data_IF_653886096961
#
_entry.id   IF_653886096961
#
_cell.length_a   1.000
_cell.length_b   1.000
_cell.length_c   1.000
_cell.angle_alpha   90.00
_cell.angle_beta   90.00
_cell.angle_gamma   90.00
#
_symmetry.space_group_name_H-M   'P 1'
#
loop_
_entity.id
_entity.type
_entity.pdbx_description
1 polymer ?
#
# COMPACT_ATOMS: atom_id res chain seq x y z
N UNK A 1 60.84 -0.30 -31.53
CA UNK A 1 60.60 -1.33 -32.12
C UNK A 1 59.03 -0.69 -31.85
N UNK A 2 58.33 -1.25 -32.11
CA UNK A 2 57.38 -1.24 -32.63
C UNK A 2 55.47 -1.21 -31.68
N UNK A 3 55.07 -0.19 -31.65
CA UNK A 3 53.58 -0.63 -31.00
C UNK A 3 52.82 -1.40 -31.61
N UNK A 4 51.95 -2.21 -31.06
CA UNK A 4 51.15 -2.94 -32.09
C UNK A 4 49.68 -1.75 -32.50
N UNK A 5 49.66 -1.75 -33.27
CA UNK A 5 48.26 -0.64 -33.72
C UNK A 5 47.21 -2.20 -34.17
N UNK A 6 46.46 -2.30 -33.38
CA UNK A 6 45.31 -3.79 -33.73
C UNK A 6 44.54 -2.77 -33.91
N UNK A 7 43.70 -3.14 -35.52
CA UNK A 7 42.37 -2.23 -35.90
C UNK A 7 40.89 -2.58 -35.22
N UNK A 8 39.99 -1.87 -35.31
CA UNK A 8 39.24 -2.85 -34.56
C UNK A 8 38.33 -3.36 -35.10
N UNK A 9 37.49 -4.60 -34.41
CA UNK A 9 37.02 -5.96 -34.90
C UNK A 9 35.28 -5.28 -35.79
N UNK A 10 35.28 -5.89 -36.39
CA UNK A 10 33.97 -6.13 -37.34
C UNK A 10 32.84 -5.37 -36.45
N UNK A 11 32.94 -6.37 -35.55
CA UNK A 11 31.72 -5.93 -34.11
C UNK A 11 31.61 -5.03 -33.37
N UNK A 12 32.80 -4.12 -33.21
CA UNK A 12 33.20 -2.61 -32.40
C UNK A 12 32.62 -1.84 -34.14
N UNK A 13 32.41 -1.60 -35.20
CA UNK A 13 32.49 -1.46 -36.07
C UNK A 13 30.93 -0.98 -36.42
N UNK A 14 30.46 -2.63 -36.44
CA UNK A 14 28.74 -2.75 -36.32
C UNK A 14 28.25 -2.20 -35.38
N UNK A 15 28.61 -2.49 -34.35
CA UNK A 15 28.00 -1.67 -32.84
C UNK A 15 28.39 -0.18 -33.02
N UNK A 16 29.45 0.33 -33.08
CA UNK A 16 29.37 2.02 -33.44
C UNK A 16 28.97 2.51 -34.71
N UNK A 17 28.19 1.82 -35.98
CA UNK A 17 27.37 2.43 -36.88
C UNK A 17 26.00 1.50 -36.49
N UNK A 18 25.46 0.78 -35.54
CA UNK A 18 24.13 0.43 -34.73
C UNK A 18 24.35 1.70 -33.72
N UNK A 19 25.18 1.98 -33.44
CA UNK A 19 25.02 3.49 -32.40
C UNK A 19 24.68 4.45 -32.88
N UNK A 20 25.25 4.74 -34.34
CA UNK A 20 25.08 5.82 -35.23
C UNK A 20 24.21 5.86 -35.87
N UNK A 21 23.13 5.06 -35.95
CA UNK A 21 22.20 3.78 -37.25
C UNK A 21 20.91 4.71 -35.86
N UNK A 22 21.05 4.27 -34.48
CA UNK A 22 20.16 5.07 -33.50
C UNK A 22 20.12 6.59 -33.19
N UNK A 23 21.09 7.14 -33.84
CA UNK A 23 21.10 8.62 -33.93
C UNK A 23 19.99 9.24 -35.11
N UNK A 24 18.79 8.81 -34.64
CA UNK A 24 17.48 9.48 -34.65
C UNK A 24 17.60 10.71 -34.03
N UNK A 25 18.03 11.96 -34.99
CA UNK A 25 17.65 13.15 -34.33
C UNK A 25 17.83 13.48 -32.63
N UNK A 26 18.86 13.99 -31.64
CA UNK A 26 19.31 13.83 -30.67
C UNK A 26 17.66 14.84 -30.46
N UNK A 27 16.23 14.61 -30.28
CA UNK A 27 15.86 15.57 -29.48
C UNK A 27 16.15 16.33 -28.70
N UNK A 28 15.79 17.95 -28.75
CA UNK A 28 16.45 18.69 -28.19
C UNK A 28 16.37 18.85 -26.70
N UNK A 29 14.95 17.98 -26.63
CA UNK A 29 14.07 18.20 -25.20
C UNK A 29 14.01 16.96 -25.06
N UNK A 30 13.97 16.44 -24.18
CA UNK A 30 13.63 14.60 -23.58
C UNK A 30 12.61 14.78 -23.54
N UNK A 31 11.46 12.86 -23.58
CA UNK A 31 10.08 13.32 -23.91
C UNK A 31 10.10 11.10 -23.53
N UNK A 32 10.13 11.07 -21.77
CA UNK A 32 10.06 10.14 -21.56
C UNK A 32 8.91 9.54 -21.64
N UNK A 33 8.07 9.28 -22.47
CA UNK A 33 6.24 9.39 -22.45
C UNK A 33 5.88 7.91 -21.86
N UNK A 34 6.80 6.80 -21.84
CA UNK A 34 6.69 5.68 -21.13
C UNK A 34 6.70 5.48 -19.40
N UNK A 35 7.15 6.81 -19.02
CA UNK A 35 7.58 6.83 -17.63
C UNK A 35 6.16 7.01 -16.48
N UNK A 36 5.69 6.17 -15.84
CA UNK A 36 4.44 6.68 -14.78
C UNK A 36 5.18 7.48 -13.83
N UNK A 37 4.99 8.65 -13.19
CA UNK A 37 5.58 9.12 -12.08
C UNK A 37 4.90 8.25 -10.84
N UNK A 38 4.12 7.38 -10.59
CA UNK A 38 2.99 6.94 -9.11
C UNK A 38 4.19 5.77 -9.25
N UNK A 39 5.48 5.43 -10.22
CA UNK A 39 6.54 4.17 -10.16
C UNK A 39 7.60 4.70 -9.19
N UNK A 40 7.93 5.76 -9.15
CA UNK A 40 9.05 6.65 -8.35
C UNK A 40 8.55 7.48 -7.12
N UNK A 41 6.96 8.62 -7.28
CA UNK A 41 6.40 9.11 -6.73
C UNK A 41 5.50 8.38 -5.87
N UNK A 42 5.45 7.77 -4.60
CA UNK A 42 4.40 7.18 -4.00
C UNK A 42 3.48 7.84 -2.89
N UNK A 43 4.32 8.92 -2.54
CA UNK A 43 3.68 9.80 -1.56
C UNK A 43 3.17 11.04 -2.77
N UNK A 44 1.93 11.05 -2.06
CA UNK A 44 0.94 12.08 -3.02
C UNK A 44 1.26 13.58 -1.82
N UNK A 45 1.59 14.75 -2.37
CA UNK A 45 1.54 15.94 -1.69
C UNK A 45 0.14 16.30 -0.89
N UNK A 46 0.87 16.33 0.43
CA UNK A 46 -0.40 17.06 1.54
C UNK A 46 -0.64 18.30 2.14
N UNK A 47 0.57 18.14 2.67
CA UNK A 47 0.87 19.69 3.85
C UNK A 47 2.65 19.82 3.49
N UNK A 48 2.98 20.99 4.61
CA UNK A 48 4.23 20.89 4.82
C UNK A 48 4.90 20.29 5.21
N UNK A 49 4.71 19.30 5.77
CA UNK A 49 4.85 18.13 6.75
C UNK A 49 5.46 16.79 5.92
N UNK A 50 4.73 16.76 4.37
CA UNK A 50 5.31 16.02 3.98
C UNK A 50 6.40 15.99 2.87
N UNK A 51 6.01 17.57 2.45
CA UNK A 51 7.02 17.86 1.22
C UNK A 51 8.58 17.88 1.09
N UNK A 52 9.01 17.56 2.51
CA UNK A 52 10.75 17.30 2.59
C UNK A 52 10.76 15.77 1.44
N UNK A 53 9.76 14.95 1.84
CA UNK A 53 9.77 13.45 1.46
C UNK A 53 9.23 13.14 0.08
N UNK A 54 8.37 13.65 -0.14
CA UNK A 54 7.87 14.54 -1.78
C UNK A 54 8.68 15.03 -2.95
N UNK A 55 9.45 15.79 -2.22
CA UNK A 55 10.32 16.48 -2.76
C UNK A 55 11.54 15.91 -2.87
N UNK A 56 11.90 14.97 -2.19
CA UNK A 56 13.38 14.24 -2.62
C UNK A 56 12.82 13.31 -3.84
N UNK A 57 11.54 12.60 -3.55
CA UNK A 57 10.92 11.45 -4.41
C UNK A 57 11.07 11.70 -6.05
N UNK A 58 10.12 13.26 -6.01
CA UNK A 58 10.29 14.00 -7.09
C UNK A 58 11.13 14.43 -7.89
N UNK A 59 12.41 15.01 -7.26
CA UNK A 59 13.62 15.49 -7.59
C UNK A 59 14.60 14.00 -8.21
N UNK A 60 14.35 12.75 -7.12
CA UNK A 60 14.70 11.76 -8.34
C UNK A 60 14.54 10.93 -9.47
N UNK A 61 12.93 11.26 -9.77
CA UNK A 61 12.47 11.30 -10.95
C UNK A 61 12.81 12.33 -11.87
N UNK A 62 13.17 13.23 -11.35
CA UNK A 62 13.13 14.20 -12.82
C UNK A 62 14.20 14.30 -13.11
N UNK A 63 15.65 14.04 -12.10
CA UNK A 63 16.89 14.06 -12.07
C UNK A 63 17.30 12.53 -13.28
N UNK A 64 16.71 11.90 -12.72
CA UNK A 64 17.09 10.08 -13.58
C UNK A 64 16.77 10.23 -15.37
N UNK A 65 16.10 11.51 -15.16
CA UNK A 65 15.54 11.64 -16.57
C UNK A 65 16.25 12.70 -17.19
N UNK A 66 17.02 13.61 -16.94
CA UNK A 66 17.58 14.74 -17.43
C UNK A 66 16.46 16.01 -17.86
N UNK A 67 15.33 15.96 -16.69
CA UNK A 67 14.61 17.03 -17.28
C UNK A 67 14.88 17.82 -16.12
N UNK A 68 15.89 17.88 -15.01
CA UNK A 68 15.81 18.87 -13.99
C UNK A 68 15.45 20.65 -14.35
N UNK A 69 16.16 20.59 -15.75
CA UNK A 69 16.07 22.10 -15.97
C UNK A 69 14.86 22.92 -16.62
N UNK A 70 13.76 21.88 -16.36
CA UNK A 70 12.14 22.33 -16.63
C UNK A 70 11.92 22.90 -14.70
N UNK A 71 12.53 22.12 -13.79
CA UNK A 71 11.80 22.53 -12.71
C UNK A 71 12.67 23.63 -11.79
N UNK A 72 13.49 23.64 -12.52
CA UNK A 72 14.71 25.04 -11.34
C UNK A 72 14.63 26.24 -12.13
N UNK A 73 14.06 26.17 -13.55
CA UNK A 73 14.05 27.43 -14.65
C UNK A 73 15.11 27.81 -15.84
N UNK A 74 16.21 27.10 -15.53
CA UNK A 74 17.62 27.44 -16.63
C UNK A 74 16.63 26.62 -17.79
N UNK A 75 16.24 25.92 -18.28
CA UNK A 75 15.20 26.06 -19.89
C UNK A 75 14.45 26.74 -20.08
N UNK A 76 15.11 28.02 -20.40
CA UNK A 76 13.75 29.06 -20.73
C UNK A 76 12.82 28.76 -22.01
N UNK A 77 11.79 29.26 -21.88
CA UNK A 77 10.25 29.57 -22.76
C UNK A 77 11.75 29.75 -24.13
N UNK A 78 11.43 28.75 -25.37
CA UNK A 78 11.97 29.86 -26.63
C UNK A 78 11.40 30.68 -27.12
N UNK A 79 10.04 30.90 -27.36
CA UNK A 79 9.62 31.59 -27.56
C UNK A 79 9.50 33.04 -26.87
N UNK A 80 10.28 33.38 -25.67
CA UNK A 80 10.06 34.19 -24.90
C UNK A 80 11.21 35.64 -24.86
N UNK A 81 12.41 34.79 -26.29
CA UNK A 81 13.54 35.68 -26.87
C UNK A 81 13.36 35.79 -28.80
N UNK A 82 12.33 35.26 -29.12
CA UNK A 82 11.66 35.63 -30.17
C UNK A 82 11.64 37.27 -30.55
N UNK A 83 12.13 38.15 -30.50
CA UNK A 83 12.07 39.72 -31.51
C UNK A 83 11.18 39.47 -32.23
N UNK A 84 10.02 40.03 -31.97
CA UNK A 84 9.29 40.56 -32.91
C UNK A 84 8.98 41.03 -34.42
N UNK A 85 10.19 40.68 -34.85
CA UNK A 85 10.77 41.07 -36.41
C UNK A 85 11.43 40.25 -37.14
N UNK A 86 10.72 38.78 -37.45
CA UNK A 86 10.68 38.73 -39.34
C UNK A 86 10.51 37.31 -39.05
N UNK A 87 10.03 36.67 -39.92
CA UNK A 87 9.63 35.43 -40.34
C UNK A 87 9.54 33.87 -39.55
N UNK A 88 8.00 33.67 -39.79
CA UNK A 88 7.79 32.70 -38.68
C UNK A 88 8.91 31.58 -39.30
N UNK A 89 10.07 31.20 -38.23
CA UNK A 89 11.49 30.14 -38.59
C UNK A 89 10.72 28.97 -38.23
N UNK A 90 10.16 28.46 -39.14
CA UNK A 90 9.61 27.05 -38.83
C UNK A 90 10.58 26.11 -37.55
N UNK A 91 11.80 26.43 -37.94
CA UNK A 91 13.00 25.82 -36.40
C UNK A 91 12.45 25.98 -34.85
N UNK A 92 12.41 27.70 -34.82
CA UNK A 92 11.52 28.14 -33.70
C UNK A 92 10.18 27.72 -32.80
N UNK A 93 9.52 27.63 -34.10
CA UNK A 93 7.82 26.72 -33.27
C UNK A 93 8.34 25.41 -33.63
N UNK A 94 9.29 24.62 -33.96
CA UNK A 94 9.23 22.98 -33.90
C UNK A 94 10.11 23.32 -32.08
N UNK A 95 11.60 24.05 -32.17
CA UNK A 95 11.83 23.53 -31.00
C UNK A 95 10.68 23.83 -29.76
N UNK A 96 9.44 25.00 -29.97
CA UNK A 96 9.26 25.32 -28.55
C UNK A 96 7.96 24.44 -28.62
N UNK A 97 7.41 23.71 -29.63
CA UNK A 97 6.55 22.58 -29.53
C UNK A 97 7.27 21.37 -28.77
N UNK A 98 8.57 20.95 -29.17
CA UNK A 98 9.61 19.65 -28.42
C UNK A 98 9.52 20.47 -27.10
N UNK A 99 10.21 21.60 -26.68
CA UNK A 99 10.25 22.08 -25.29
C UNK A 99 8.45 22.29 -24.27
N UNK A 100 7.49 22.38 -25.15
CA UNK A 100 6.15 22.56 -24.30
C UNK A 100 5.63 20.82 -24.18
N UNK A 101 6.04 20.11 -24.85
CA UNK A 101 5.82 19.18 -24.83
C UNK A 101 6.37 17.61 -23.76
N UNK A 102 7.54 18.46 -23.44
CA UNK A 102 8.48 18.17 -22.20
C UNK A 102 8.17 18.68 -20.72
N UNK A 103 7.93 19.99 -21.11
CA UNK A 103 7.55 20.75 -19.96
C UNK A 103 6.33 20.27 -19.69
N UNK A 104 5.23 20.03 -20.28
CA UNK A 104 3.93 19.68 -20.13
C UNK A 104 3.80 18.03 -19.30
N UNK A 105 4.88 17.12 -19.81
CA UNK A 105 5.26 16.09 -19.25
C UNK A 105 5.65 16.19 -17.51
N UNK A 106 6.49 17.04 -17.55
CA UNK A 106 7.21 17.00 -16.06
C UNK A 106 5.93 17.67 -15.04
N UNK A 107 5.53 18.55 -15.68
CA UNK A 107 3.97 19.09 -14.87
C UNK A 107 2.95 18.02 -14.88
N UNK A 108 2.46 17.26 -15.76
CA UNK A 108 1.67 15.98 -15.43
C UNK A 108 1.91 15.12 -14.61
N UNK A 109 3.84 14.91 -14.37
CA UNK A 109 3.87 14.05 -13.15
C UNK A 109 4.03 14.60 -11.81
N UNK A 110 4.42 16.20 -11.73
CA UNK A 110 3.92 16.97 -10.68
C UNK A 110 2.32 16.75 -9.99
N UNK A 111 1.74 16.94 -11.05
CA UNK A 111 0.11 16.99 -10.78
C UNK A 111 -0.59 15.71 -10.81
N UNK A 112 0.17 14.90 -10.80
CA UNK A 112 -0.44 13.11 -11.13
C UNK A 112 0.12 12.68 -9.31
N UNK A 113 1.01 13.53 -8.74
CA UNK A 113 1.59 13.73 -7.66
C UNK A 113 1.28 14.38 -6.13
N UNK A 114 0.18 15.12 -7.04
CA UNK A 114 -0.44 16.07 -6.07
C UNK A 114 -1.98 15.52 -4.97
N UNK A 115 -2.32 15.95 -4.29
CA UNK A 115 -3.14 15.82 -3.18
C UNK A 115 -4.73 16.79 -4.14
N UNK A 116 -5.74 16.69 -4.45
CA UNK A 116 -6.51 17.42 -4.62
C UNK A 116 -6.53 18.98 -3.85
N UNK A 117 -6.61 19.09 -2.97
CA UNK A 117 -6.29 20.32 -2.39
C UNK A 117 -5.07 21.24 -2.70
N UNK A 118 -4.02 20.04 -2.87
CA UNK A 118 -2.81 21.12 -3.13
C UNK A 118 -2.77 21.18 -4.67
N UNK A 119 -3.58 20.59 -5.46
CA UNK A 119 -3.70 20.83 -6.76
C UNK A 119 -4.70 21.94 -6.88
N UNK A 120 -5.51 22.52 -6.61
CA UNK A 120 -6.26 23.49 -6.71
C UNK A 120 -5.05 24.82 -6.37
N UNK A 121 -4.42 25.09 -5.38
CA UNK A 121 -3.31 25.76 -5.37
C UNK A 121 -2.67 26.48 -6.11
N UNK A 122 -2.34 24.88 -7.30
CA UNK A 122 -1.39 25.67 -8.83
C UNK A 122 -2.26 25.36 -10.19
N UNK A 123 -3.34 25.35 -9.99
CA UNK A 123 -4.46 25.14 -11.12
C UNK A 123 -4.39 26.71 -12.21
N UNK A 124 -3.96 26.66 -12.84
CA UNK A 124 -4.00 27.65 -13.88
C UNK A 124 -2.35 28.42 -14.12
N UNK A 125 -1.16 27.79 -13.12
CA UNK A 125 0.25 28.08 -13.69
C UNK A 125 0.85 27.51 -15.13
N UNK A 126 1.35 28.23 -15.66
CA UNK A 126 1.44 27.79 -17.35
C UNK A 126 2.87 27.09 -17.10
N UNK A 127 3.93 26.73 -16.73
CA UNK A 127 5.09 26.12 -16.58
C UNK A 127 5.41 25.23 -15.58
N UNK A 128 5.90 24.10 -15.73
CA UNK A 128 6.70 22.90 -14.73
C UNK A 128 7.17 23.95 -13.80
N UNK A 129 8.00 24.81 -13.65
CA UNK A 129 8.75 25.54 -12.82
C UNK A 129 7.62 26.25 -12.08
N UNK A 130 7.24 27.23 -12.48
CA UNK A 130 6.23 28.25 -12.03
C UNK A 130 5.84 26.97 -10.71
N UNK A 131 4.72 25.72 -11.20
CA UNK A 131 4.20 24.90 -10.50
C UNK A 131 5.32 24.81 -9.21
N UNK A 132 6.34 23.94 -9.76
CA UNK A 132 7.74 23.70 -8.75
C UNK A 132 7.63 24.73 -7.96
N UNK A 133 8.17 26.02 -8.42
CA UNK A 133 8.52 27.25 -7.24
C UNK A 133 7.25 27.62 -6.34
N UNK A 134 5.85 27.38 -6.97
CA UNK A 134 4.66 27.78 -6.44
C UNK A 134 4.60 27.15 -5.22
N UNK A 135 5.04 25.43 -5.16
CA UNK A 135 4.64 24.71 -4.33
C UNK A 135 6.12 24.57 -3.31
N UNK A 136 7.28 25.19 -3.78
CA UNK A 136 8.25 25.20 -3.00
C UNK A 136 8.08 26.31 -2.00
N UNK A 137 7.59 27.25 -2.31
CA UNK A 137 7.63 28.70 -1.49
C UNK A 137 6.36 28.20 -0.34
N UNK A 138 5.06 27.64 -1.07
CA UNK A 138 3.97 27.24 0.14
C UNK A 138 4.23 26.52 1.33
N UNK A 139 5.56 25.04 0.46
CA UNK A 139 5.15 23.60 1.47
C UNK A 139 6.70 24.11 2.46
N UNK A 140 7.77 24.92 1.78
CA UNK A 140 9.41 24.54 2.06
C UNK A 140 9.40 25.21 3.67
N UNK A 141 8.57 26.31 3.42
CA UNK A 141 8.99 27.79 4.65
C UNK A 141 8.11 27.27 5.75
N UNK A 142 8.96 27.22 6.99
CA UNK A 142 8.67 27.74 8.00
C UNK A 142 7.95 29.10 8.39
N UNK A 143 6.86 29.23 9.68
CA UNK A 143 5.81 30.21 9.20
C UNK A 143 7.16 31.31 9.60
N UNK A 144 7.18 32.09 8.87
CA UNK A 144 7.82 34.11 9.22
C UNK A 144 6.02 34.83 9.56
N UNK A 145 6.12 35.50 10.80
CA UNK A 145 5.23 36.31 11.13
C UNK A 145 4.77 37.10 10.23
N UNK A 146 3.58 37.19 10.12
CA UNK A 146 3.13 38.14 9.48
C UNK A 146 1.35 38.44 10.07
N UNK A 147 1.42 39.52 10.81
CA UNK A 147 -0.05 39.81 11.23
C UNK A 147 -1.04 39.61 10.38
N UNK A 148 -1.81 39.57 9.95
CA UNK A 148 -2.82 39.78 9.01
C UNK A 148 -4.06 38.73 9.92
N UNK A 149 -5.17 39.19 10.42
CA UNK A 149 -6.35 38.98 11.14
C UNK A 149 -7.37 38.01 10.04
N UNK A 150 -7.40 36.40 10.49
CA UNK A 150 -8.26 35.86 9.74
C UNK A 150 -8.67 34.47 10.91
N UNK A 151 -9.92 34.73 11.49
CA UNK A 151 -9.78 33.68 12.55
C UNK A 151 -10.15 32.29 11.93
N UNK A 152 -9.89 31.32 12.60
CA UNK A 152 -9.62 29.75 12.83
C UNK A 152 -8.22 29.46 12.79
N UNK A 153 -8.50 28.32 13.59
CA UNK A 153 -7.22 27.34 14.02
C UNK A 153 -6.15 27.80 14.76
N UNK A 154 -5.97 28.53 15.95
CA UNK A 154 -5.27 28.61 17.15
C UNK A 154 -5.50 27.86 18.61
N UNK A 155 -6.40 26.68 18.54
CA UNK A 155 -6.32 25.95 19.29
C UNK A 155 -5.29 24.76 19.61
N UNK A 156 -4.89 24.38 18.07
CA UNK A 156 -4.27 23.25 18.24
C UNK A 156 -3.06 23.11 18.33
N UNK A 157 -2.04 24.16 18.21
CA UNK A 157 -0.20 23.95 18.78
C UNK A 157 0.18 24.38 19.79
N UNK A 158 -0.52 24.35 21.27
CA UNK A 158 -0.39 24.71 22.49
C UNK A 158 -0.21 22.94 23.15
N UNK A 159 -1.77 22.33 22.76
CA UNK A 159 -1.72 20.62 23.05
C UNK A 159 -0.46 19.85 22.66
N UNK A 160 -0.13 20.28 21.66
CA UNK A 160 1.25 19.10 21.04
C UNK A 160 2.66 19.48 22.15
N UNK A 161 2.57 20.36 22.25
CA UNK A 161 4.05 20.70 23.27
C UNK A 161 3.61 20.68 24.81
N UNK A 162 2.43 20.77 25.33
CA UNK A 162 2.04 20.32 26.89
C UNK A 162 2.19 18.89 27.29
N UNK A 163 1.49 18.06 26.03
CA UNK A 163 1.83 16.39 26.30
C UNK A 163 3.07 15.75 25.65
N UNK A 164 4.08 16.60 25.25
CA UNK A 164 5.30 16.17 24.62
C UNK A 164 5.86 15.31 25.75
N UNK A 165 5.86 14.86 26.86
CA UNK A 165 6.48 14.80 28.42
C UNK A 165 5.38 13.31 27.55
N UNK A 166 4.71 13.27 28.01
CA UNK A 166 3.94 12.10 27.97
C UNK A 166 4.27 11.06 26.71
N UNK A 167 4.19 11.58 25.51
CA UNK A 167 4.56 10.82 24.23
C UNK A 167 6.12 10.36 24.73
N UNK A 168 6.86 11.33 24.79
CA UNK A 168 8.31 10.52 25.27
C UNK A 168 8.04 9.49 26.21
N UNK A 169 7.38 9.46 27.34
CA UNK A 169 7.29 8.16 27.86
C UNK A 169 6.68 6.83 27.92
N UNK A 170 5.29 7.44 26.80
CA UNK A 170 5.31 5.95 26.26
C UNK A 170 6.28 5.89 24.85
N UNK A 171 6.51 6.41 24.35
CA UNK A 171 8.03 6.35 23.37
C UNK A 171 8.88 5.67 23.75
N UNK A 172 9.05 5.48 25.31
CA UNK A 172 10.61 4.99 26.17
C UNK A 172 9.59 3.72 26.81
N UNK A 173 8.69 3.09 26.32
CA UNK A 173 8.03 2.21 27.19
C UNK A 173 8.08 2.46 29.07
N UNK A 174 8.01 3.88 29.21
CA UNK A 174 8.43 4.22 30.45
C UNK A 174 6.78 4.44 31.34
N UNK A 175 6.07 3.26 32.18
CA UNK A 175 5.01 3.42 32.85
C UNK A 175 5.32 4.20 34.03
N UNK A 176 5.78 4.27 34.55
CA UNK A 176 6.38 5.30 35.68
C UNK A 176 6.06 6.80 35.47
N UNK A 177 6.70 7.26 34.68
CA UNK A 177 6.24 8.68 34.31
C UNK A 177 5.19 8.97 33.21
N UNK A 178 4.61 8.05 32.35
CA UNK A 178 3.49 7.56 32.03
C UNK A 178 2.06 8.19 32.86
N UNK A 179 1.89 7.30 33.77
CA UNK A 179 1.35 6.86 35.59
C UNK A 179 1.34 8.43 36.20
N UNK A 180 2.29 9.18 36.45
CA UNK A 180 2.67 10.15 36.69
C UNK A 180 1.53 11.22 36.27
N UNK A 181 2.08 11.78 35.12
CA UNK A 181 1.27 12.77 34.29
C UNK A 181 -0.28 12.27 34.32
N UNK A 182 -0.72 10.89 33.67
CA UNK A 182 -2.09 10.51 34.22
C UNK A 182 -3.01 10.49 35.49
N UNK A 183 -1.79 11.37 36.50
CA UNK A 183 -2.42 11.60 37.93
C UNK A 183 -2.53 12.66 38.24
N UNK A 184 -1.56 13.54 37.33
CA UNK A 184 -1.70 14.96 37.57
C UNK A 184 -2.72 15.38 36.62
N UNK A 185 -3.00 14.88 35.43
CA UNK A 185 -4.10 15.09 34.70
C UNK A 185 -4.96 14.17 34.08
N UNK A 186 -5.58 13.94 34.68
CA UNK A 186 -7.11 12.84 33.25
C UNK A 186 -7.10 13.05 32.59
N UNK A 187 -7.51 14.11 31.87
CA UNK A 187 -7.73 14.37 30.08
C UNK A 187 -6.56 14.43 29.45
N UNK A 188 -5.24 14.34 30.11
CA UNK A 188 -4.16 13.45 29.01
C UNK A 188 -4.33 12.24 28.59
N UNK A 189 -5.29 11.16 28.92
CA UNK A 189 -5.69 10.01 28.37
C UNK A 189 -6.38 10.54 27.21
N UNK A 190 -7.56 11.45 27.07
CA UNK A 190 -8.33 11.74 25.95
C UNK A 190 -7.66 12.85 25.07
N UNK A 191 -6.13 13.12 25.40
CA UNK A 191 -5.74 14.10 25.01
C UNK A 191 -5.22 13.75 23.30
N UNK A 192 -5.38 14.94 22.51
CA UNK A 192 -4.76 14.31 20.97
C UNK A 192 -3.07 14.60 21.50
N UNK A 193 -2.07 13.80 20.65
CA UNK A 193 -1.07 13.83 21.34
C UNK A 193 -0.22 13.59 19.92
N UNK A 194 -0.66 13.73 18.70
CA UNK A 194 -0.03 13.85 17.41
C UNK A 194 -0.77 14.74 16.67
N UNK A 195 -0.20 14.52 14.85
CA UNK A 195 -1.08 15.52 13.79
C UNK A 195 -1.90 14.64 13.35
N UNK A 196 -1.93 13.44 13.94
CA UNK A 196 -2.76 12.00 13.48
C UNK A 196 -3.97 12.32 14.55
N UNK A 197 -4.21 12.98 15.70
CA UNK A 197 -5.14 12.88 16.77
C UNK A 197 -4.77 11.81 17.29
N UNK A 198 -4.16 10.84 17.29
CA UNK A 198 -3.85 10.12 18.26
C UNK A 198 -3.80 10.41 19.20
N UNK A 199 -4.36 8.88 20.13
CA UNK A 199 -4.39 9.63 22.23
C UNK A 199 -3.31 8.67 22.55
N UNK A 200 -3.05 8.64 23.80
CA UNK A 200 -2.70 7.81 24.69
C UNK A 200 -2.11 6.25 24.17
N UNK A 201 -3.41 5.31 24.23
CA UNK A 201 -3.81 4.27 23.65
C UNK A 201 -3.50 3.99 22.08
N UNK A 202 -3.33 5.05 21.05
CA UNK A 202 -3.18 4.57 19.94
C UNK A 202 -1.27 4.71 19.39
N UNK A 203 -0.62 5.06 20.07
CA UNK A 203 0.73 5.30 20.61
C UNK A 203 0.98 4.13 21.07
N UNK A 204 0.71 4.10 21.73
CA UNK A 204 0.76 3.01 22.64
C UNK A 204 1.06 1.75 22.15
N UNK A 205 -0.11 1.50 21.21
CA UNK A 205 -0.20 0.08 20.65
C UNK A 205 1.15 0.20 19.56
N UNK A 206 1.24 1.57 18.72
CA UNK A 206 2.00 1.57 17.75
C UNK A 206 3.51 1.30 18.27
N UNK A 207 3.73 2.22 19.43
CA UNK A 207 5.12 1.84 19.97
C UNK A 207 5.83 1.18 21.13
N UNK A 208 4.53 0.53 22.09
CA UNK A 208 5.23 0.13 23.39
C UNK A 208 5.35 -1.56 22.79
N UNK A 209 6.65 -1.83 23.05
CA UNK A 209 7.51 -2.97 23.04
C UNK A 209 6.77 -3.89 24.19
N UNK A 210 5.97 -3.25 25.57
CA UNK A 210 5.97 -3.80 26.33
C UNK A 210 4.33 -4.22 26.71
N UNK A 211 3.74 -5.59 26.15
CA UNK A 211 2.26 -5.69 26.66
C UNK A 211 1.67 -5.13 27.71
N UNK A 212 2.88 -4.91 28.93
CA UNK A 212 2.64 -4.51 29.97
C UNK A 212 2.04 -3.28 30.55
N UNK A 213 2.66 -2.40 29.46
CA UNK A 213 2.18 -1.06 29.64
C UNK A 213 0.79 -1.23 28.68
N UNK A 214 0.86 -1.50 27.93
CA UNK A 214 -0.72 -1.83 27.26
C UNK A 214 -1.73 -1.94 28.36
N UNK A 215 -1.29 -3.24 28.84
CA UNK A 215 -2.27 -3.71 29.62
C UNK A 215 -2.38 -2.77 30.99
N UNK A 216 -1.74 -2.22 31.43
CA UNK A 216 -1.75 -1.08 32.81
C UNK A 216 -2.69 -0.12 32.11
N UNK A 217 -2.56 0.38 30.76
CA UNK A 217 -3.54 1.60 30.36
C UNK A 217 -4.70 1.17 29.94
N UNK A 218 -4.80 -0.12 29.45
CA UNK A 218 -6.19 -0.46 29.30
C UNK A 218 -6.89 -0.89 30.83
N UNK A 219 -6.27 -0.82 31.95
CA UNK A 219 -6.97 -1.04 33.58
C UNK A 219 -7.35 0.75 33.57
N UNK A 220 -7.06 1.74 33.35
CA UNK A 220 -7.29 3.10 33.33
C UNK A 220 -8.46 3.59 32.75
N UNK A 221 -8.45 2.89 31.36
CA UNK A 221 -9.29 3.03 30.34
C UNK A 221 -10.63 2.73 30.89
N UNK A 222 -11.66 3.25 30.70
CA UNK A 222 -13.26 3.19 30.92
C UNK A 222 -13.41 1.88 29.37
N UNK A 223 -14.00 0.72 29.55
CA UNK A 223 -14.82 0.16 28.37
C UNK A 223 -15.67 0.97 27.80
N UNK A 224 -16.44 1.75 28.04
CA UNK A 224 -17.20 2.56 27.35
C UNK A 224 -17.22 3.86 26.43
N UNK A 225 -15.96 4.19 27.16
CA UNK A 225 -14.94 5.29 26.34
C UNK A 225 -14.27 4.96 25.39
N UNK A 226 -13.86 3.35 25.20
CA UNK A 226 -13.19 3.13 23.89
C UNK A 226 -13.62 3.46 22.59
N UNK A 227 -14.96 3.25 22.61
CA UNK A 227 -15.41 3.79 21.13
C UNK A 227 -15.38 5.15 20.89
N UNK A 228 -15.10 6.17 21.98
CA UNK A 228 -15.20 6.75 21.65
C UNK A 228 -13.40 7.67 20.96
N UNK A 229 -12.83 7.04 21.58
CA UNK A 229 -10.99 7.01 21.08
C UNK A 229 -10.91 7.08 19.58
N UNK A 230 -11.22 7.92 19.17
CA UNK A 230 -11.09 7.50 17.16
C UNK A 230 -9.79 8.55 16.72
N UNK A 231 -9.26 8.32 15.79
CA UNK A 231 -8.16 9.24 15.40
C UNK A 231 -8.67 9.97 14.22
N UNK A 232 -7.74 10.99 14.14
CA UNK A 232 -8.79 11.90 12.74
C UNK A 232 -8.99 11.07 11.40
N UNK A 233 -8.92 9.77 11.19
CA UNK A 233 -9.65 9.31 10.28
C UNK A 233 -11.03 8.20 10.80
N UNK A 234 -11.56 8.97 12.44
CA UNK A 234 -12.70 8.42 12.67
C UNK A 234 -12.25 6.73 12.82
N UNK A 235 -10.76 6.08 12.79
CA UNK A 235 -10.55 4.51 13.06
C UNK A 235 -10.60 4.51 14.99
N UNK A 236 -11.54 3.82 15.55
CA UNK A 236 -11.22 3.32 16.70
C UNK A 236 -9.29 2.64 17.48
N UNK A 237 -9.35 2.34 18.57
CA UNK A 237 -8.24 1.56 18.91
C UNK A 237 -7.67 0.26 17.76
N UNK A 238 -8.97 -0.42 18.07
CA UNK A 238 -8.97 -1.73 16.87
C UNK A 238 -8.08 -1.72 15.39
N UNK A 239 -9.00 -1.00 14.86
CA UNK A 239 -8.39 -0.36 13.62
C UNK A 239 -6.83 -0.19 13.75
N UNK A 240 -6.32 0.88 14.43
CA UNK A 240 -4.64 1.19 14.52
C UNK A 240 -3.87 -0.43 14.64
N UNK A 241 -4.64 -1.08 15.88
CA UNK A 241 -4.35 -2.52 15.93
C UNK A 241 -3.98 -3.30 14.82
N UNK A 242 -5.19 -3.08 14.11
CA UNK A 242 -5.01 -4.28 12.97
C UNK A 242 -4.28 -3.55 11.69
N UNK A 243 -4.10 -2.22 11.46
CA UNK A 243 -3.10 -1.44 10.80
C UNK A 243 -1.68 -1.93 10.62
N UNK A 244 -1.25 -2.48 11.54
CA UNK A 244 0.22 -2.58 12.09
C UNK A 244 0.68 -4.10 12.57
N UNK A 245 -0.51 -4.78 12.30
CA UNK A 245 -0.07 -6.35 12.54
C UNK A 245 -0.20 -6.56 13.70
N UNK A 246 -0.44 -5.69 14.65
CA UNK A 246 -0.32 -6.09 16.71
C UNK A 246 -1.47 -7.03 17.35
N UNK A 247 -1.04 -8.25 16.67
CA UNK A 247 -2.66 -9.20 17.01
C UNK A 247 -2.34 -9.25 18.68
N UNK A 248 -1.21 -9.09 19.76
CA UNK A 248 -1.67 -9.17 20.64
C UNK A 248 -2.28 -8.03 21.45
N UNK A 249 -2.37 -6.63 20.47
CA UNK A 249 -2.71 -5.67 21.08
C UNK A 249 -4.66 -5.84 20.69
N UNK A 250 -4.58 -6.41 19.58
CA UNK A 250 -6.40 -6.88 19.38
C UNK A 250 -6.93 -7.64 20.42
N UNK A 251 -6.05 -8.31 21.16
CA UNK A 251 -6.53 -9.54 21.65
C UNK A 251 -7.09 -8.73 23.12
N UNK A 252 -6.29 -8.13 23.56
CA UNK A 252 -6.38 -7.07 25.10
C UNK A 252 -7.80 -6.03 24.30
N UNK A 253 -7.37 -6.07 23.28
CA UNK A 253 -8.74 -4.74 23.16
C UNK A 253 -9.73 -5.09 23.02
N UNK A 254 -10.28 -6.59 22.02
CA UNK A 254 -11.42 -7.37 22.13
C UNK A 254 -11.93 -7.67 23.69
N UNK A 255 -10.91 -7.89 24.27
CA UNK A 255 -11.28 -8.61 25.52
C UNK A 255 -12.32 -7.62 26.54
N UNK A 256 -11.38 -5.93 26.60
CA UNK A 256 -11.96 -5.14 27.20
C UNK A 256 -13.27 -4.54 26.43
N UNK A 257 -13.20 -4.08 25.41
CA UNK A 257 -15.03 -4.14 24.58
C UNK A 257 -14.60 -4.94 23.44
N UNK A 258 -15.50 -5.57 23.12
CA UNK A 258 -15.60 -6.61 21.85
C UNK A 258 -16.54 -5.73 21.17
N UNK A 259 -17.32 -4.76 21.10
CA UNK A 259 -18.20 -3.62 20.03
C UNK A 259 -17.28 -3.30 19.23
N UNK A 260 -15.77 -2.79 19.52
CA UNK A 260 -14.80 -2.68 19.09
C UNK A 260 -14.57 -2.61 17.86
N UNK A 261 -15.25 -4.22 17.15
CA UNK A 261 -15.44 -5.20 15.71
C UNK A 261 -16.27 -4.58 14.46
N UNK A 262 -17.26 -3.70 15.77
CA UNK A 262 -18.29 -3.58 14.44
C UNK A 262 -18.81 -2.66 14.06
N UNK A 263 -17.91 -1.26 14.78
CA UNK A 263 -17.50 0.04 14.42
C UNK A 263 -16.58 0.51 13.17
N UNK A 264 -17.35 1.29 12.12
CA UNK A 264 -16.53 1.84 11.43
C UNK A 264 -15.79 2.66 11.71
N UNK A 265 -15.03 2.90 10.95
CA UNK A 265 -13.75 4.31 10.35
C UNK A 265 -14.54 5.21 9.67
N UNK A 266 -13.94 6.32 9.08
CA UNK A 266 -14.28 7.51 8.45
C UNK A 266 -14.47 6.74 6.81
N UNK A 267 -13.51 5.67 6.72
CA UNK A 267 -14.32 4.97 5.21
C UNK A 267 -15.06 4.25 5.49
N UNK A 268 -15.87 4.46 6.54
CA UNK A 268 -16.66 3.03 6.37
C UNK A 268 -16.60 1.41 5.93
N UNK A 269 -14.74 1.36 6.71
CA UNK A 269 -14.47 0.22 6.99
C UNK A 269 -14.12 -0.20 8.32
N UNK A 270 -14.29 -2.35 8.23
CA UNK A 270 -14.58 -2.30 9.83
C UNK A 270 -12.88 -2.84 10.52
N UNK A 271 -12.91 -3.06 11.35
CA UNK A 271 -11.41 -3.24 11.67
C UNK A 271 -10.60 -4.62 10.96
N UNK A 272 -11.27 -5.17 10.93
CA UNK A 272 -11.26 -7.10 9.91
C UNK A 272 -10.81 -6.57 8.81
N UNK A 273 -11.45 -5.26 7.92
CA UNK A 273 -10.88 -4.94 6.23
C UNK A 273 -9.66 -4.27 6.42
N UNK A 274 -9.63 -3.62 7.88
CA UNK A 274 -8.16 -3.26 7.43
C UNK A 274 -6.88 -3.87 7.81
N UNK A 275 -7.01 -4.77 8.83
CA UNK A 275 -6.13 -6.02 8.87
C UNK A 275 -6.56 -7.03 7.18
N UNK A 276 -7.39 -6.89 6.29
CA UNK A 276 -7.14 -7.76 5.66
C UNK A 276 -6.41 -7.01 4.52
N UNK A 277 -6.99 -5.65 3.88
CA UNK A 277 -6.25 -4.85 2.89
C UNK A 277 -4.94 -4.53 2.93
N UNK A 278 -4.30 -4.83 4.58
CA UNK A 278 -2.78 -5.04 4.54
C UNK A 278 -1.99 -5.83 4.72
N UNK A 279 -2.95 -6.99 4.27
CA UNK A 279 -2.34 -8.19 4.35
C UNK A 279 -1.59 -9.24 5.16
N UNK A 280 -2.50 -8.39 6.90
CA UNK A 280 -2.06 -9.07 7.50
C UNK A 280 -2.53 -10.11 8.54
N UNK A 281 -2.35 -11.95 7.84
CA UNK A 281 -3.06 -12.81 8.14
C UNK A 281 -2.64 -12.94 9.47
N UNK A 282 -2.24 -13.13 10.46
CA UNK A 282 -2.49 -13.46 12.18
C UNK A 282 -2.83 -12.75 12.25
N UNK A 283 -3.51 -11.28 12.16
CA UNK A 283 -4.51 -10.50 12.68
C UNK A 283 -5.67 -10.71 12.53
N UNK A 284 -5.67 -10.84 10.92
CA UNK A 284 -6.94 -10.95 10.19
C UNK A 284 -7.82 -12.32 10.29
N UNK A 285 -6.88 -13.50 10.75
CA UNK A 285 -7.51 -14.69 11.43
C UNK A 285 -8.21 -14.55 12.99
N UNK A 286 -7.40 -13.98 13.19
CA UNK A 286 -7.71 -13.62 14.78
C UNK A 286 -9.17 -12.96 15.12
N UNK A 287 -9.25 -11.94 14.16
CA UNK A 287 -10.41 -10.80 14.09
C UNK A 287 -11.51 -11.23 13.37
N UNK A 288 -11.40 -12.39 12.07
CA UNK A 288 -12.47 -13.67 11.96
C UNK A 288 -13.24 -14.03 12.84
N UNK A 289 -12.16 -14.60 14.30
CA UNK A 289 -12.70 -15.45 14.59
C UNK A 289 -13.74 -14.43 15.96
N UNK A 290 -12.75 -13.90 15.88
CA UNK A 290 -13.55 -12.80 16.98
C UNK A 290 -14.92 -12.33 16.61
N UNK A 291 -14.79 -12.04 15.22
CA UNK A 291 -16.44 -11.62 14.36
C UNK A 291 -17.23 -12.45 14.87
N UNK A 292 -16.99 -13.58 14.29
CA UNK A 292 -17.75 -14.99 14.44
C UNK A 292 -18.42 -15.33 15.86
N UNK A 293 -17.17 -14.98 16.69
CA UNK A 293 -17.91 -15.54 18.37
C UNK A 293 -18.85 -14.49 18.82
N UNK A 294 -18.52 -12.98 18.70
CA UNK A 294 -19.21 -11.81 19.06
C UNK A 294 -20.48 -11.17 17.94
N UNK A 295 -20.83 -12.21 16.76
CA UNK A 295 -21.76 -11.55 15.76
C UNK A 295 -22.78 -10.88 16.24
N UNK A 296 -23.59 -11.59 17.12
CA UNK A 296 -24.95 -11.08 18.20
C UNK A 296 -24.73 -9.15 18.40
N UNK A 297 -23.34 -8.87 18.84
CA UNK A 297 -23.12 -7.12 19.07
C UNK A 297 -23.69 -6.85 18.07
N UNK A 298 -23.11 -7.18 16.57
CA UNK A 298 -23.57 -6.47 15.41
C UNK A 298 -25.45 -6.00 15.35
N UNK A 299 -25.89 -6.79 15.61
CA UNK A 299 -27.43 -6.44 15.68
C UNK A 299 -27.95 -5.59 16.71
N UNK A 300 -26.94 -4.52 17.54
CA UNK A 300 -27.00 -3.61 17.89
C UNK A 300 -27.31 -2.44 17.71
N UNK A 301 -28.10 -1.39 17.61
CA UNK A 301 -28.26 -0.23 17.25
C UNK A 301 -26.79 0.61 17.34
N UNK A 302 -26.01 0.74 15.88
CA UNK A 302 -25.06 1.58 15.54
C UNK A 302 -23.99 0.82 14.86
N UNK A 303 -23.85 -0.52 15.25
CA UNK A 303 -22.92 -1.74 14.87
C UNK A 303 -23.17 -2.23 13.09
N UNK A 304 -22.63 -2.72 12.68
CA UNK A 304 -22.45 -2.99 11.13
C UNK A 304 -21.82 -4.78 11.69
N UNK A 305 -22.55 -5.56 10.83
CA UNK A 305 -22.04 -7.14 10.50
C UNK A 305 -21.21 -6.84 9.13
N UNK A 306 -19.86 -7.42 9.48
CA UNK A 306 -18.73 -7.67 8.61
C UNK A 306 -19.10 -8.96 7.64
N UNK A 307 -20.30 -9.76 8.00
CA UNK A 307 -20.60 -10.67 6.92
C UNK A 307 -21.77 -10.40 6.36
N UNK A 308 -22.56 -9.12 5.74
CA UNK A 308 -23.51 -8.97 5.40
C UNK A 308 -23.53 -7.86 4.13
N UNK A 309 -24.06 -7.86 3.48
CA UNK A 309 -24.21 -6.23 2.01
C UNK A 309 -22.81 -6.03 1.79
N UNK A 310 -22.82 -4.72 1.90
CA UNK A 310 -21.78 -3.79 1.45
C UNK A 310 -20.18 -4.24 2.20
N UNK A 311 -20.48 -4.70 3.80
CA UNK A 311 -19.57 -5.25 4.23
C UNK A 311 -18.97 -6.48 3.65
N UNK A 312 -19.61 -7.42 3.60
CA UNK A 312 -19.51 -8.66 3.44
C UNK A 312 -18.66 -8.93 2.15
N UNK A 313 -19.34 -8.00 1.21
CA UNK A 313 -18.59 -7.91 -0.24
C UNK A 313 -16.92 -7.06 0.05
N UNK A 314 -17.26 -6.66 0.87
CA UNK A 314 -15.25 -5.71 1.06
C UNK A 314 -14.50 -6.38 1.69
N UNK A 315 -15.05 -7.43 2.15
CA UNK A 315 -14.34 -8.25 3.55
C UNK A 315 -13.57 -9.60 2.39
N UNK A 316 -14.87 -9.95 1.51
CA UNK A 316 -14.81 -11.08 0.76
C UNK A 316 -13.66 -10.51 -0.46
N UNK A 317 -13.69 -9.32 -0.48
CA UNK A 317 -13.00 -8.89 -1.89
C UNK A 317 -11.34 -8.84 -1.68
N UNK A 318 -11.46 -8.31 -0.65
CA UNK A 318 -10.07 -7.77 0.23
C UNK A 318 -9.03 -9.05 0.94
N UNK A 319 -10.35 -9.83 1.54
CA UNK A 319 -9.70 -11.52 1.72
C UNK A 319 -8.78 -11.87 0.29
N UNK A 320 -9.38 -11.92 -0.13
CA UNK A 320 -9.31 -12.54 -2.07
C UNK A 320 -8.26 -12.43 -2.46
N UNK A 321 -7.73 -10.44 -3.23
CA UNK A 321 -6.77 -9.61 -3.62
C UNK A 321 -5.70 -10.00 -2.46
N UNK A 322 -5.26 -9.69 -1.23
CA UNK A 322 -4.76 -10.38 0.07
C UNK A 322 -4.48 -11.84 0.54
N UNK A 323 -4.37 -12.78 -1.01
CA UNK A 323 -4.34 -13.97 -1.23
C UNK A 323 -4.88 -15.39 0.39
N UNK A 324 -5.89 -14.69 1.16
CA UNK A 324 -6.21 -14.97 2.17
C UNK A 324 -7.61 -16.31 2.02
N UNK A 325 -7.47 -17.15 0.99
CA UNK A 325 -8.06 -17.93 -0.41
C UNK A 325 -9.06 -19.13 0.70
N UNK A 326 -7.87 -19.59 2.09
CA UNK A 326 -8.93 -20.81 2.37
C UNK A 326 -9.86 -19.94 3.35
N UNK A 327 -9.81 -18.87 4.02
CA UNK A 327 -10.65 -18.25 4.49
C UNK A 327 -11.89 -17.44 3.48
N UNK A 328 -11.25 -16.95 2.59
CA UNK A 328 -12.25 -16.30 1.68
C UNK A 328 -13.20 -17.66 1.33
N UNK A 329 -12.96 -18.70 1.18
CA UNK A 329 -13.71 -20.04 0.76
C UNK A 329 -14.37 -20.84 1.61
N UNK A 330 -14.16 -20.28 3.13
CA UNK A 330 -15.20 -20.74 4.22
C UNK A 330 -15.99 -19.50 4.71
N UNK A 331 -15.30 -18.18 4.00
CA UNK A 331 -16.96 -17.25 4.08
C UNK A 331 -17.61 -17.36 2.79
N UNK A 332 -17.34 -17.67 1.84
CA UNK A 332 -18.68 -18.10 0.63
C UNK A 332 -19.32 -19.13 1.29
N UNK A 333 -18.72 -19.85 1.79
CA UNK A 333 -19.61 -21.19 2.52
C UNK A 333 -20.66 -21.09 3.15
N UNK A 334 -19.97 -20.11 4.49
CA UNK A 334 -21.08 -19.72 5.82
C UNK A 334 -21.84 -18.99 5.27
N UNK A 335 -21.66 -17.80 4.22
CA UNK A 335 -21.83 -16.56 4.02
C UNK A 335 -22.27 -16.64 2.57
N UNK A 336 -22.98 -17.05 1.88
CA UNK A 336 -23.33 -17.02 0.09
C UNK A 336 -23.37 -16.25 -0.55
N UNK A 337 -24.56 -15.43 0.14
CA UNK A 337 -24.67 -13.45 -0.01
C UNK A 337 -23.65 -12.37 -0.02
N UNK A 338 -22.55 -13.22 0.60
CA UNK A 338 -21.38 -12.08 0.35
C UNK A 338 -20.88 -11.64 -0.97
N UNK A 339 -20.88 -13.15 -1.66
CA UNK A 339 -20.50 -13.01 -3.05
C UNK A 339 -21.43 -12.57 -4.22
N UNK A 340 -22.64 -12.45 -3.83
CA UNK A 340 -23.91 -11.53 -4.88
C UNK A 340 -23.78 -10.28 -4.58
N UNK A 341 -23.49 -9.79 -3.52
CA UNK A 341 -23.63 -8.65 -3.05
C UNK A 341 -22.87 -7.90 -4.10
N UNK A 342 -23.42 -6.73 -4.90
CA UNK A 342 -23.03 -5.79 -5.53
C UNK A 342 -22.55 -4.09 -4.44
N UNK A 343 -21.26 -4.42 -4.86
CA UNK A 343 -20.55 -2.92 -3.96
C UNK A 343 -20.19 -1.80 -5.27
N UNK A 344 -21.44 -1.46 -5.30
CA UNK A 344 -21.36 -0.05 -6.46
C UNK A 344 -21.55 1.53 -5.89
N UNK A 345 -20.13 1.36 -4.89
CA UNK A 345 -19.81 3.34 -4.35
C UNK A 345 -18.40 3.27 -6.01
N UNK A 346 -18.61 4.52 -6.15
CA UNK A 346 -17.42 5.13 -7.08
C UNK A 346 -16.17 4.45 -7.12
N UNK A 347 -15.31 3.16 -6.59
CA UNK A 347 -14.06 3.14 -6.84
C UNK A 347 -14.61 1.00 -6.83
N UNK A 348 -14.64 0.61 -8.25
CA UNK A 348 -14.95 -1.09 -9.12
C UNK A 348 -14.10 -2.06 -8.16
N UNK A 349 -13.66 -1.70 -7.30
CA UNK A 349 -12.48 -2.53 -6.64
C UNK A 349 -13.21 -3.30 -5.89
N UNK A 350 -14.69 -3.15 -5.34
CA UNK A 350 -15.62 -4.26 -4.18
C UNK A 350 -16.51 -5.15 -4.63
N UNK A 351 -16.03 -5.67 -5.73
CA UNK A 351 -16.78 -6.85 -6.65
C UNK A 351 -16.20 -8.53 -6.43
N UNK A 352 -16.21 -9.24 -5.54
CA UNK A 352 -15.89 -10.26 -5.20
C UNK A 352 -15.07 -11.77 -6.32
N UNK A 353 -16.13 -11.26 -7.43
CA UNK A 353 -15.96 -11.58 -8.81
C UNK A 353 -14.95 -11.20 -9.47
N UNK A 354 -14.85 -9.81 -9.31
CA UNK A 354 -13.76 -9.01 -10.21
C UNK A 354 -12.49 -9.41 -9.44
N UNK A 355 -12.09 -9.57 -8.06
CA UNK A 355 -11.24 -9.73 -7.40
C UNK A 355 -10.75 -10.74 -7.43
N UNK A 356 -11.25 -12.26 -7.71
CA UNK A 356 -10.69 -12.88 -7.77
C UNK A 356 -10.10 -13.21 -9.53
N UNK A 357 -11.26 -12.73 -10.07
CA UNK A 357 -10.60 -12.60 -11.68
C UNK A 357 -9.54 -11.93 -12.25
N UNK A 358 -9.27 -10.54 -11.14
CA UNK A 358 -7.76 -10.20 -11.74
C UNK A 358 -6.36 -11.07 -10.38
N UNK A 359 -6.88 -12.13 -9.43
CA UNK A 359 -5.62 -12.92 -9.43
C UNK A 359 -5.26 -13.42 -10.48
N UNK A 360 -4.70 -13.56 -11.62
CA UNK A 360 -4.72 -14.21 -12.92
C UNK A 360 -3.11 -15.23 -12.10
N UNK A 361 -2.33 -15.14 -11.37
CA UNK A 361 -1.79 -16.02 -10.58
C UNK A 361 -2.05 -17.09 -10.04
N UNK A 362 -3.54 -17.18 -9.92
CA UNK A 362 -4.19 -18.22 -9.34
C UNK A 362 -4.89 -19.15 -10.74
N UNK A 363 -4.54 -18.94 -11.81
CA UNK A 363 -5.06 -19.65 -12.68
C UNK A 363 -3.84 -20.31 -13.24
N UNK A 364 -3.92 -21.42 -13.76
CA UNK A 364 -3.19 -22.20 -14.07
C UNK A 364 -2.25 -21.40 -15.97
N UNK A 365 -3.33 -20.80 -16.46
CA UNK A 365 -3.81 -20.34 -17.97
C UNK A 365 -3.03 -18.92 -17.55
N UNK A 366 -2.78 -18.19 -16.09
CA UNK A 366 -2.52 -16.83 -16.37
C UNK A 366 -0.75 -16.98 -15.60
N UNK A 367 -0.50 -17.95 -15.45
CA UNK A 367 0.92 -18.65 -14.84
C UNK A 367 1.98 -19.52 -15.71
N UNK A 368 2.93 -18.59 -16.45
CA UNK A 368 4.37 -19.23 -17.03
C UNK A 368 4.79 -20.22 -16.29
N UNK A 369 4.23 -21.72 -16.09
CA UNK A 369 4.83 -22.62 -15.45
C UNK A 369 5.98 -23.40 -16.34
N UNK A 370 7.32 -23.28 -15.94
CA UNK A 370 8.27 -24.44 -16.49
C UNK A 370 7.40 -25.93 -16.26
N UNK A 371 7.87 -26.57 -16.75
CA UNK A 371 7.87 -28.18 -17.45
C UNK A 371 7.47 -28.97 -15.88
N UNK A 372 8.82 -28.75 -15.06
CA UNK A 372 8.58 -29.18 -13.82
C UNK A 372 7.55 -28.90 -12.76
N UNK A 373 7.24 -27.61 -13.13
CA UNK A 373 6.01 -26.71 -12.09
C UNK A 373 4.47 -27.41 -13.08
N UNK A 374 4.72 -27.37 -14.12
CA UNK A 374 3.74 -27.95 -14.43
C UNK A 374 3.16 -29.43 -14.52
N UNK A 375 4.29 -30.08 -14.37
CA UNK A 375 4.05 -31.67 -13.56
C UNK A 375 3.91 -31.24 -11.76
N UNK A 376 4.40 -30.90 -11.55
CA UNK A 376 3.94 -30.52 -9.84
C UNK A 376 2.21 -29.79 -9.92
N UNK A 377 2.09 -29.25 -11.05
CA UNK A 377 0.47 -28.71 -10.33
C UNK A 377 -0.44 -29.55 -10.87
N UNK A 378 -0.22 -30.29 -12.03
CA UNK A 378 -0.86 -31.80 -12.35
C UNK A 378 -1.42 -32.77 -11.72
N UNK A 379 -0.46 -33.01 -10.87
CA UNK A 379 -0.24 -33.72 -9.95
C UNK A 379 -0.23 -33.95 -8.06
N UNK A 380 0.32 -32.47 -7.76
CA UNK A 380 0.35 -32.49 -6.40
C UNK A 380 -1.54 -32.83 -6.02
N UNK A 381 -1.93 -33.41 -5.29
CA UNK A 381 -3.12 -33.79 -4.91
C UNK A 381 -3.34 -32.16 -3.43
N UNK A 382 -4.01 -31.32 -3.89
CA UNK A 382 -4.66 -30.67 -2.91
C UNK A 382 -5.31 -31.13 -1.72
N UNK A 383 -4.35 -31.82 -0.80
CA UNK A 383 -5.24 -32.15 0.51
C UNK A 383 -6.30 -31.22 1.10
N UNK A 384 -7.53 -31.61 0.60
CA UNK A 384 -8.25 -30.73 1.53
C UNK A 384 -8.06 -31.15 2.92
N UNK A 385 -7.03 -30.28 3.94
CA UNK A 385 -7.60 -30.06 5.36
C UNK A 385 -8.15 -29.03 5.30
N UNK A 386 -9.75 -29.65 5.20
CA UNK A 386 -10.72 -28.75 5.96
C UNK A 386 -10.79 -29.65 7.21
N UNK A 387 -10.95 -28.27 8.71
CA UNK A 387 -11.10 -28.84 9.37
C UNK A 387 -12.75 -29.18 9.38
N UNK A 388 -12.85 -30.79 9.41
CA UNK A 388 -14.49 -31.29 8.71
C UNK A 388 -14.98 -31.00 7.64
N UNK A 389 -15.62 -32.04 7.14
CA UNK A 389 -15.92 -32.82 5.84
C UNK A 389 -17.00 -31.85 5.10
N UNK A 390 -17.12 -31.75 4.25
CA UNK A 390 -18.08 -32.21 2.96
C UNK A 390 -18.01 -31.73 1.67
N UNK A 391 -18.53 -32.90 0.75
CA UNK A 391 -18.87 -32.70 -0.49
C UNK A 391 -18.43 -32.21 -1.41
N UNK A 392 -17.85 -33.06 -2.63
CA UNK A 392 -17.11 -32.82 -3.61
C UNK A 392 -17.99 -32.10 -4.78
N UNK A 393 -17.63 -30.84 -4.79
CA UNK A 393 -17.75 -29.54 -6.02
C UNK A 393 -16.50 -30.27 -6.69
N UNK A 394 -16.59 -30.44 -7.97
CA UNK A 394 -16.16 -30.79 -8.87
C UNK A 394 -15.20 -29.25 -9.66
N UNK A 395 -13.84 -29.51 -9.49
CA UNK A 395 -13.06 -28.88 -9.84
C UNK A 395 -13.44 -28.64 -10.86
N UNK A 396 -13.88 -27.48 -11.79
CA UNK A 396 -14.11 -27.40 -12.93
C UNK A 396 -12.69 -26.85 -14.02
N UNK A 397 -11.99 -26.41 -13.32
CA UNK A 397 -10.29 -26.56 -14.23
C UNK A 397 -9.74 -27.76 -14.05
N UNK A 398 -9.75 -28.94 -13.21
CA UNK A 398 -9.58 -30.34 -13.49
C UNK A 398 -10.68 -31.28 -13.55
N UNK A 399 -11.26 -30.83 -14.81
CA UNK A 399 -11.74 -31.96 -15.61
C UNK A 399 -11.23 -32.98 -15.59
N UNK A 400 -11.51 -34.19 -15.21
CA UNK A 400 -11.34 -35.55 -15.13
C UNK A 400 -11.58 -36.53 -16.24
N UNK A 401 -11.59 -35.38 -17.45
CA UNK A 401 -11.70 -35.56 -18.91
C UNK A 401 -10.62 -35.84 -19.75
N UNK A 402 -9.57 -35.47 -19.29
CA UNK A 402 -8.27 -35.44 -19.48
C UNK A 402 -7.20 -36.51 -18.86
N UNK A 403 -7.72 -37.18 -17.79
CA UNK A 403 -6.66 -38.26 -17.52
C UNK A 403 -6.87 -39.63 -18.02
N UNK A 404 -7.78 -39.85 -18.98
CA UNK A 404 -8.16 -41.77 -19.50
C UNK A 404 -6.78 -41.81 -20.86
N UNK A 405 -6.38 -40.85 -20.76
CA UNK A 405 -6.27 -41.31 -22.53
C UNK A 405 -4.51 -41.03 -22.71
N UNK A 406 -3.80 -40.68 -22.01
CA UNK A 406 -2.04 -40.60 -22.38
C UNK A 406 -1.49 -41.35 -21.25
N UNK A 407 -1.54 -42.16 -20.78
CA UNK A 407 -0.08 -42.96 -19.97
C UNK A 407 0.57 -43.74 -20.83
N UNK A 408 1.65 -43.27 -21.28
CA UNK A 408 2.46 -44.28 -21.78
C UNK A 408 3.33 -45.06 -20.52
N UNK A 409 3.27 -46.07 -20.43
CA UNK A 409 4.43 -46.93 -19.15
C UNK A 409 5.90 -46.49 -18.94
N UNK A 410 6.43 -45.48 -19.92
CA UNK A 410 7.03 -44.77 -19.39
C UNK A 410 6.77 -43.65 -18.56
N UNK A 411 5.44 -42.84 -18.27
CA UNK A 411 5.80 -41.95 -17.83
C UNK A 411 5.16 -42.51 -16.29
N UNK A 412 4.46 -43.45 -16.20
CA UNK A 412 4.26 -43.99 -14.63
C UNK A 412 5.22 -44.58 -14.18
N UNK A 413 6.83 -44.64 -14.91
CA UNK A 413 7.70 -44.93 -14.40
C UNK A 413 8.76 -44.16 -13.64
N UNK A 414 8.44 -42.91 -14.59
CA UNK A 414 9.07 -41.64 -13.97
C UNK A 414 8.30 -41.19 -13.12
N UNK A 415 6.82 -41.12 -13.34
CA UNK A 415 6.27 -40.65 -11.87
C UNK A 415 6.25 -41.68 -10.07
N UNK A 416 6.56 -42.66 -10.59
CA UNK A 416 7.43 -43.43 -9.64
C UNK A 416 8.62 -43.05 -8.88
N UNK A 417 9.36 -42.89 -9.91
CA UNK A 417 10.72 -42.40 -9.87
C UNK A 417 10.88 -41.00 -8.94
N UNK A 418 10.21 -40.02 -9.29
CA UNK A 418 10.01 -38.51 -8.92
C UNK A 418 9.07 -38.71 -7.61
N UNK A 419 8.28 -39.32 -7.39
CA UNK A 419 7.87 -39.39 -6.22
C UNK A 419 8.48 -40.09 -4.91
N UNK A 420 9.56 -41.01 -5.12
CA UNK A 420 10.66 -41.44 -4.82
C UNK A 420 11.43 -40.36 -4.39
N UNK A 421 11.95 -39.67 -5.19
CA UNK A 421 13.21 -38.66 -5.25
C UNK A 421 12.59 -37.40 -4.29
N UNK A 422 11.25 -37.28 -4.55
CA UNK A 422 10.43 -35.99 -3.56
C UNK A 422 10.74 -36.85 -2.21
N UNK A 423 10.14 -37.80 -1.91
CA UNK A 423 10.16 -38.07 -0.39
C UNK A 423 11.56 -38.28 0.14
N UNK A 424 12.49 -38.55 -0.91
CA UNK A 424 13.79 -38.81 -0.19
C UNK A 424 14.50 -37.08 -0.09
N UNK A 425 14.37 -36.32 -1.01
CA UNK A 425 14.90 -35.04 -0.93
C UNK A 425 13.65 -34.67 0.27
N UNK A 426 12.66 -34.20 0.72
CA UNK A 426 11.88 -34.28 1.25
C UNK A 426 12.40 -34.86 3.20
N UNK A 427 13.05 -36.14 3.37
CA UNK A 427 13.21 -37.02 3.99
C UNK A 427 14.57 -36.19 4.64
N UNK A 428 15.44 -35.81 3.50
CA UNK A 428 16.80 -35.19 3.92
C UNK A 428 16.63 -33.53 4.42
N UNK A 429 15.55 -33.40 3.63
CA UNK A 429 15.65 -31.86 4.52
C UNK A 429 15.14 -32.02 5.57
N UNK A 430 14.25 -32.62 5.89
CA UNK A 430 14.02 -32.91 7.54
C UNK A 430 14.72 -32.93 8.35
N UNK A 431 15.98 -33.92 7.95
CA UNK A 431 16.47 -34.79 8.63
C UNK A 431 17.83 -33.83 8.52
N UNK A 432 18.08 -32.79 8.09
CA UNK A 432 18.96 -31.93 8.22
C UNK A 432 18.56 -30.44 8.79
N UNK A 433 17.34 -30.17 9.05
CA UNK A 433 16.90 -29.35 9.42
C UNK A 433 16.44 -29.47 11.47
N UNK A 434 17.25 -30.85 11.51
CA UNK A 434 17.32 -31.24 12.98
C UNK A 434 18.54 -31.39 13.25
N UNK A 435 19.47 -31.21 12.57
CA UNK A 435 21.14 -31.71 12.89
C UNK A 435 21.75 -29.81 12.90
N UNK A 436 20.79 -28.87 12.58
CA UNK A 436 21.23 -27.58 13.10
C UNK A 436 20.57 -26.83 14.25
N UNK A 437 20.02 -27.62 15.10
CA UNK A 437 19.22 -27.54 16.37
C UNK A 437 19.90 -28.52 17.50
N UNK A 438 21.05 -28.92 17.95
CA UNK A 438 21.81 -29.49 18.85
C UNK A 438 23.02 -28.86 19.53
#
# INVERSE_FOLDING_TARGET
MASSNTSPTSFETQVAEFIKARGGNAYQYPYPSHVNAASFVSIKLLSKTNYGLWREQMMCLVESHDMLNFINGTLKNPKEHANSNKQCDNTVEAKYREWKRSDTLVKGWIFGSLSENVMHTVAGLYTANDVWEKLKTTYSTPPASTTTTASCSNTIKKDEAEYLPLYRAITRNDWEKAHEIFNQDKDALTAKLDNLGSRALHIAIEKAESIQFLENLLKEINPESLPTLVTIYSGNPLHHAAAIDNTMAAKLLVKKNPCLLFSLDGNSSLPIHTASLNSHRRTFLYLLDACKKHILLSQEDGYHSPFEGINGARLLSTAIESGFLEASNELIKDYPDMARSKCIQDNAHCVPLWSISSMWDLYHSGTRYNFYQRLVYAYVPIEKNRMHDTNKIQDVENQETYKAKFLSKSMETCFYVIERMYVKIWKAALLKGKQNFL
#
